data_IF_874763587363
#
_entry.id   IF_874763587363
#
_cell.length_a   1.000
_cell.length_b   1.000
_cell.length_c   1.000
_cell.angle_alpha   90.00
_cell.angle_beta   90.00
_cell.angle_gamma   90.00
#
_symmetry.space_group_name_H-M   'P 1'
#
loop_
_entity.id
_entity.type
_entity.pdbx_description
1 polymer ?
#
# COMPACT_ATOMS: atom_id res chain seq x y z
N UNK A 1 -19.07 -21.85 5.87
CA UNK A 1 -19.02 -19.95 6.08
C UNK A 1 -18.47 -19.97 4.23
N UNK A 2 -18.97 -18.58 4.24
CA UNK A 2 -18.70 -18.07 2.89
C UNK A 2 -18.07 -16.45 3.13
N UNK A 3 -17.41 -16.28 2.55
CA UNK A 3 -16.23 -14.48 2.53
C UNK A 3 -16.51 -13.63 1.35
N UNK A 4 -16.80 -12.72 0.84
CA UNK A 4 -16.16 -11.68 -0.17
C UNK A 4 -15.65 -11.01 0.35
N UNK A 5 -14.68 -10.50 0.11
CA UNK A 5 -13.64 -8.83 -0.05
C UNK A 5 -13.60 -8.31 -1.17
N UNK A 6 -14.19 -7.07 -1.12
CA UNK A 6 -13.97 -6.12 -1.98
C UNK A 6 -12.88 -5.05 -1.99
N UNK A 7 -12.04 -4.75 -2.59
CA UNK A 7 -10.64 -4.27 -2.47
C UNK A 7 -11.17 -2.50 -3.24
N UNK A 8 -10.03 -1.98 -2.74
CA UNK A 8 -9.91 -0.11 -3.18
C UNK A 8 -9.41 -0.38 -4.75
N UNK A 9 -10.35 -0.04 -5.59
CA UNK A 9 -9.47 0.41 -6.98
C UNK A 9 -8.32 1.04 -7.04
N UNK A 10 -7.23 0.72 -7.37
CA UNK A 10 -5.74 1.23 -8.56
C UNK A 10 -5.44 2.66 -8.31
N UNK A 11 -6.88 3.35 -9.00
CA UNK A 11 -7.01 4.64 -9.19
C UNK A 11 -6.69 5.36 -7.55
N UNK A 12 -7.60 4.50 -6.49
CA UNK A 12 -7.98 5.17 -5.43
C UNK A 12 -6.64 5.30 -4.58
N UNK A 13 -6.24 3.99 -4.56
CA UNK A 13 -4.47 3.81 -3.82
C UNK A 13 -3.51 4.59 -4.24
N UNK A 14 -3.37 4.47 -5.86
CA UNK A 14 -2.95 5.78 -6.52
C UNK A 14 -2.95 6.83 -5.96
N UNK A 15 -4.58 7.39 -5.82
CA UNK A 15 -4.51 8.77 -5.07
C UNK A 15 -3.82 9.22 -3.40
N UNK A 16 -3.86 8.15 -2.77
CA UNK A 16 -3.59 7.73 -1.27
C UNK A 16 -1.81 8.13 -0.82
N UNK A 17 -1.52 6.80 -2.25
CA UNK A 17 0.14 7.42 -2.53
C UNK A 17 0.95 8.28 -3.00
N UNK A 18 -0.36 9.15 -3.72
CA UNK A 18 0.70 10.35 -4.16
C UNK A 18 0.19 11.51 -3.15
N UNK A 19 -0.80 11.24 -1.83
CA UNK A 19 -0.38 11.91 -0.98
C UNK A 19 0.28 11.37 0.18
N UNK A 20 0.60 10.13 0.22
CA UNK A 20 1.67 9.48 1.08
C UNK A 20 3.13 10.09 0.32
N UNK A 21 3.71 9.79 -0.47
CA UNK A 21 4.78 10.89 -1.75
C UNK A 21 4.87 12.24 -1.24
N UNK A 22 3.86 12.87 -1.33
CA UNK A 22 3.78 14.70 -1.23
C UNK A 22 4.34 14.84 0.59
N UNK A 23 3.14 14.00 1.45
CA UNK A 23 4.05 14.22 3.11
C UNK A 23 5.52 13.89 3.01
N UNK A 24 6.13 12.21 2.74
CA UNK A 24 7.69 12.04 2.44
C UNK A 24 7.87 13.73 1.78
N UNK A 25 7.61 14.51 0.92
CA UNK A 25 8.42 15.60 -0.03
C UNK A 25 8.49 16.70 1.04
N UNK A 26 7.10 17.14 1.96
CA UNK A 26 7.01 17.84 2.86
C UNK A 26 8.15 17.56 4.32
N UNK A 27 8.43 16.38 4.61
CA UNK A 27 9.08 15.78 5.50
C UNK A 27 10.79 16.27 4.99
N UNK A 28 10.87 15.96 3.88
CA UNK A 28 11.98 16.55 3.09
C UNK A 28 12.34 17.65 2.70
N UNK A 29 11.57 18.97 2.56
CA UNK A 29 11.01 20.11 2.67
C UNK A 29 11.74 20.92 4.14
N UNK A 30 11.76 20.11 4.55
CA UNK A 30 11.28 20.79 6.25
C UNK A 30 12.88 20.15 6.43
N UNK A 31 13.65 19.89 6.01
CA UNK A 31 15.34 19.42 6.24
C UNK A 31 15.23 17.85 7.16
N UNK A 32 14.32 17.27 7.02
CA UNK A 32 13.95 15.94 8.01
C UNK A 32 15.32 14.93 7.78
N UNK A 33 16.00 13.96 8.37
CA UNK A 33 16.91 13.19 7.87
C UNK A 33 15.84 12.21 7.35
N UNK A 34 16.87 10.94 6.46
CA UNK A 34 16.04 10.06 4.99
C UNK A 34 15.32 9.12 6.42
N UNK A 35 15.68 8.48 7.53
CA UNK A 35 15.15 7.63 8.41
C UNK A 35 13.20 8.13 8.56
N UNK A 36 13.11 9.59 9.08
CA UNK A 36 11.96 10.40 8.76
C UNK A 36 11.53 9.79 7.91
N UNK A 37 11.77 10.39 6.03
CA UNK A 37 11.24 10.22 5.31
C UNK A 37 10.88 9.01 4.72
N UNK A 38 11.56 7.52 4.99
CA UNK A 38 11.17 6.26 4.72
C UNK A 38 9.58 6.14 6.03
N UNK A 39 9.95 6.58 7.27
CA UNK A 39 8.46 5.94 8.49
C UNK A 39 7.44 6.82 7.52
N UNK A 40 7.53 8.47 6.81
CA UNK A 40 6.54 9.09 6.38
C UNK A 40 5.73 7.85 5.06
N UNK A 41 6.96 7.19 4.36
CA UNK A 41 6.31 6.64 3.22
C UNK A 41 5.27 5.56 3.86
N UNK A 42 6.29 5.00 4.84
CA UNK A 42 6.02 3.52 5.37
C UNK A 42 4.32 4.03 5.95
N UNK A 43 4.30 4.70 7.07
CA UNK A 43 2.95 4.89 7.75
C UNK A 43 2.77 5.68 8.44
N UNK A 44 3.31 7.17 7.68
CA UNK A 44 3.18 8.53 8.55
C UNK A 44 2.18 9.16 7.25
N UNK A 45 1.87 8.21 6.31
CA UNK A 45 1.13 9.29 5.25
C UNK A 45 -0.29 8.37 5.33
N UNK A 46 -1.35 8.91 4.40
CA UNK A 46 -2.72 8.53 4.73
C UNK A 46 -2.71 6.68 4.11
N UNK A 47 -2.19 6.09 3.67
CA UNK A 47 -2.01 4.78 3.21
C UNK A 47 -0.95 4.03 3.90
N UNK A 48 -1.35 3.45 4.82
CA UNK A 48 -0.29 2.40 6.07
C UNK A 48 0.35 1.24 5.10
N UNK A 49 1.40 1.54 4.22
CA UNK A 49 2.03 0.42 3.47
C UNK A 49 2.73 0.08 4.48
N UNK A 50 3.14 -0.24 5.67
CA UNK A 50 4.02 -1.15 6.74
C UNK A 50 2.74 -2.06 6.92
N UNK A 51 1.31 -1.81 7.05
CA UNK A 51 0.59 -3.16 7.75
C UNK A 51 0.66 -4.29 6.31
N UNK A 52 0.92 -3.62 5.03
CA UNK A 52 0.43 -4.13 3.21
C UNK A 52 1.79 -4.99 2.80
N UNK A 53 3.03 -3.89 3.06
CA UNK A 53 4.32 -4.21 2.53
C UNK A 53 5.29 -4.93 3.64
N UNK A 54 4.88 -4.53 5.18
CA UNK A 54 5.90 -5.11 6.24
C UNK A 54 6.68 -4.60 6.38
N UNK A 55 7.64 -4.95 7.35
CA UNK A 55 8.61 -4.87 7.92
C UNK A 55 9.43 -5.49 6.73
N UNK A 56 10.03 -4.93 6.07
CA UNK A 56 10.88 -5.32 4.91
C UNK A 56 11.72 -7.06 4.16
N UNK A 57 11.52 -7.41 3.98
CA UNK A 57 12.32 -8.08 2.95
C UNK A 57 12.85 -7.50 2.35
N UNK A 58 14.45 -7.61 2.00
CA UNK A 58 15.12 -6.71 0.83
C UNK A 58 15.05 -6.30 0.06
N UNK A 59 13.80 -6.60 -0.81
CA UNK A 59 13.12 -6.03 -1.62
C UNK A 59 12.08 -4.88 -1.21
N UNK A 60 11.86 -4.98 -0.44
CA UNK A 60 10.82 -4.23 -0.07
C UNK A 60 11.49 -2.66 0.82
N UNK A 61 12.40 -3.20 1.65
CA UNK A 61 13.06 -2.04 1.94
C UNK A 61 13.70 -1.11 1.11
N UNK A 62 14.31 -1.71 -0.27
CA UNK A 62 15.15 -1.09 -1.03
C UNK A 62 14.06 -0.61 -2.19
N UNK A 63 12.95 -0.33 -1.86
CA UNK A 63 11.99 0.25 -2.77
C UNK A 63 11.85 1.57 -2.19
N UNK A 64 11.81 1.40 -1.01
CA UNK A 64 11.41 2.16 0.19
C UNK A 64 12.46 2.79 0.13
N UNK A 65 13.74 3.01 0.14
CA UNK A 65 14.82 3.50 0.50
C UNK A 65 15.31 4.22 -1.12
N UNK A 66 14.77 3.89 -2.09
CA UNK A 66 14.74 3.90 -3.33
C UNK A 66 13.85 5.45 -3.71
N UNK A 67 12.84 5.22 -3.35
CA UNK A 67 11.59 6.10 -3.28
C UNK A 67 11.88 7.36 -2.69
N UNK A 68 12.35 7.25 -0.98
CA UNK A 68 12.85 8.29 -0.03
C UNK A 68 14.04 8.90 -0.58
N UNK A 69 15.15 8.60 -1.74
CA UNK A 69 16.00 8.89 -2.47
C UNK A 69 15.56 9.75 -3.42
N UNK A 70 14.70 8.89 -3.91
CA UNK A 70 13.87 9.79 -5.66
C UNK A 70 13.34 11.11 -4.74
N UNK A 71 12.87 10.98 -4.18
CA UNK A 71 11.65 12.09 -3.24
C UNK A 71 12.62 13.60 -3.06
N UNK A 72 13.72 13.07 -2.29
CA UNK A 72 14.71 13.74 -1.66
C UNK A 72 15.70 14.63 -3.23
N UNK A 73 15.79 14.18 -3.76
CA UNK A 73 16.45 14.83 -5.53
C UNK A 73 15.05 15.46 -5.91
N UNK A 74 13.93 14.90 -5.97
CA UNK A 74 13.10 16.10 -6.61
C UNK A 74 12.76 17.42 -5.89
N UNK A 75 12.68 17.27 -4.58
CA UNK A 75 12.73 17.85 -3.50
C UNK A 75 13.74 19.27 -3.84
N UNK A 76 15.42 19.13 -4.36
CA UNK A 76 15.81 19.75 -4.09
C UNK A 76 15.91 20.74 -5.27
N UNK A 77 15.17 19.57 -6.85
CA UNK A 77 15.00 20.28 -8.16
C UNK A 77 13.50 21.22 -8.05
N UNK A 78 13.09 20.81 -6.67
CA UNK A 78 11.70 22.08 -6.74
C UNK A 78 12.07 23.24 -6.29
N UNK A 79 12.26 24.42 -7.50
CA UNK A 79 12.32 25.67 -6.96
C UNK A 79 11.87 26.50 -6.39
N UNK A 80 11.67 27.48 -6.30
CA UNK A 80 11.04 28.55 -5.34
C UNK A 80 9.39 28.69 -6.26
N UNK A 81 8.14 28.89 -5.23
CA UNK A 81 6.96 28.72 -5.88
C UNK A 81 6.14 28.02 -5.30
N UNK A 82 5.36 26.85 -5.75
CA UNK A 82 4.09 25.77 -5.62
C UNK A 82 4.86 24.68 -5.48
N UNK A 83 5.89 24.14 -4.50
CA UNK A 83 6.24 22.86 -4.65
C UNK A 83 5.06 21.70 -3.97
N UNK A 84 4.01 21.83 -3.64
CA UNK A 84 2.86 21.06 -3.72
C UNK A 84 2.69 20.42 -5.05
N UNK A 85 2.38 21.21 -5.97
CA UNK A 85 1.68 21.26 -7.18
C UNK A 85 2.82 20.80 -8.03
N UNK A 86 4.23 21.08 -8.25
CA UNK A 86 5.23 20.53 -8.65
C UNK A 86 5.56 19.34 -8.49
N UNK A 87 5.48 19.04 -7.12
CA UNK A 87 5.98 16.98 -6.65
C UNK A 87 4.90 16.39 -6.78
N UNK A 88 3.56 16.57 -6.95
CA UNK A 88 2.31 15.87 -7.51
C UNK A 88 1.98 15.07 -8.65
N UNK A 89 2.55 16.11 -9.73
CA UNK A 89 2.62 16.13 -11.12
C UNK A 89 4.34 15.80 -11.66
N UNK A 90 4.56 15.56 -10.75
CA UNK A 90 6.44 15.33 -11.42
C UNK A 90 6.71 13.73 -12.03
N UNK A 91 6.98 13.34 -13.25
CA UNK A 91 7.11 12.37 -13.96
C UNK A 91 7.78 11.18 -12.41
N UNK A 92 8.86 11.77 -11.69
CA UNK A 92 9.23 10.92 -10.50
C UNK A 92 8.09 10.77 -9.33
N UNK A 93 7.26 11.20 -9.19
CA UNK A 93 6.41 11.03 -7.90
C UNK A 93 5.32 10.40 -8.93
N UNK A 94 5.27 10.16 -9.92
CA UNK A 94 4.49 9.07 -10.98
C UNK A 94 5.15 7.73 -10.81
N UNK A 95 6.18 7.64 -11.30
CA UNK A 95 7.62 6.47 -11.04
C UNK A 95 7.51 5.91 -9.39
N UNK A 96 7.56 6.79 -8.70
CA UNK A 96 7.13 5.94 -7.28
C UNK A 96 6.19 5.28 -6.57
N UNK A 97 4.76 6.31 -7.07
CA UNK A 97 3.69 5.53 -6.84
C UNK A 97 3.34 4.51 -7.92
N UNK A 98 4.01 4.47 -8.94
CA UNK A 98 4.23 2.98 -9.86
C UNK A 98 4.47 1.94 -9.24
N UNK A 99 5.94 1.85 -8.72
CA UNK A 99 6.90 0.92 -7.80
C UNK A 99 5.97 0.69 -6.71
N UNK A 100 5.15 1.47 -6.13
CA UNK A 100 4.41 0.98 -5.29
C UNK A 100 3.29 0.29 -5.65
N UNK A 101 2.54 0.55 -6.08
CA UNK A 101 1.51 0.42 -6.59
C UNK A 101 2.01 -1.28 -7.15
N UNK A 102 2.76 -1.67 -7.58
CA UNK A 102 3.06 -2.79 -8.33
C UNK A 102 3.74 -3.65 -6.98
N UNK A 103 4.18 -3.21 -5.64
CA UNK A 103 4.82 -3.66 -5.11
C UNK A 103 3.16 -4.27 -4.03
N UNK A 104 2.26 -3.06 -3.86
CA UNK A 104 1.45 -3.93 -3.52
C UNK A 104 0.33 -4.77 -4.23
N UNK A 105 0.58 -4.82 -5.23
CA UNK A 105 -0.38 -5.87 -6.24
C UNK A 105 0.50 -7.54 -5.75
N UNK A 106 1.47 -6.67 -5.90
CA UNK A 106 2.43 -8.44 -5.63
C UNK A 106 2.10 -9.22 -4.28
N UNK A 107 1.45 -8.31 -3.36
CA UNK A 107 1.41 -8.93 -2.35
C UNK A 107 -0.09 -10.30 -2.34
N UNK A 108 -1.06 -9.55 -3.19
CA UNK A 108 -2.05 -10.73 -3.05
C UNK A 108 -1.24 -12.01 -3.65
N UNK A 109 -0.63 -12.22 -3.99
CA UNK A 109 0.11 -13.76 -4.40
C UNK A 109 0.51 -14.27 -3.59
N UNK A 110 -0.03 -13.95 -2.10
CA UNK A 110 -0.01 -14.34 -1.14
C UNK A 110 -0.28 -14.94 -0.80
N UNK A 111 -1.89 -14.70 -1.07
CA UNK A 111 -3.30 -15.45 -1.14
C UNK A 111 -3.23 -17.32 -1.46
N UNK A 112 -3.29 -17.98 -0.66
CA UNK A 112 -3.20 -19.31 -0.89
C UNK A 112 -4.30 -20.26 -0.87
N UNK A 113 -5.58 -19.13 -0.38
CA UNK A 113 -7.18 -19.41 -0.36
C UNK A 113 -7.94 -18.85 -1.62
N UNK A 114 -8.99 -19.13 -1.74
CA UNK A 114 -9.97 -18.78 -2.04
C UNK A 114 -9.45 -18.27 -3.50
N UNK A 115 -10.53 -17.19 -4.15
CA UNK A 115 -10.70 -17.17 -5.98
C UNK A 115 -10.69 -15.83 -5.68
N UNK A 116 -9.33 -14.94 -6.59
CA UNK A 116 -8.69 -13.52 -6.54
C UNK A 116 -9.60 -13.17 -7.89
N UNK A 117 -10.10 -12.20 -8.44
CA UNK A 117 -10.68 -10.97 -8.96
C UNK A 117 -9.95 -10.16 -9.48
N UNK A 118 -9.84 -10.12 -10.91
CA UNK A 118 -8.96 -8.68 -11.02
C UNK A 118 -9.91 -8.03 -12.40
N UNK A 119 -9.51 -6.75 -11.96
CA UNK A 119 -9.91 -6.20 -13.82
C UNK A 119 -9.13 -6.04 -14.81
N UNK A 120 -9.62 -5.81 -16.03
CA UNK A 120 -8.98 -5.83 -16.90
C UNK A 120 -7.36 -5.31 -17.03
N UNK A 121 -7.10 -4.56 -15.90
CA UNK A 121 -5.86 -4.00 -15.76
C UNK A 121 -4.78 -4.74 -15.13
N UNK A 122 -5.58 -6.00 -15.06
CA UNK A 122 -5.22 -6.97 -13.74
C UNK A 122 -5.05 -6.50 -12.27
N UNK A 123 -5.66 -5.51 -11.89
CA UNK A 123 -5.82 -4.74 -10.23
C UNK A 123 -7.04 -5.63 -9.45
N UNK A 124 -6.15 -5.99 -8.63
CA UNK A 124 -7.44 -7.23 -7.64
C UNK A 124 -8.42 -5.94 -7.46
N UNK A 125 -9.72 -6.69 -7.82
CA UNK A 125 -10.66 -6.25 -7.35
C UNK A 125 -11.76 -6.97 -6.56
N UNK A 126 -12.09 -7.96 -6.09
CA UNK A 126 -12.37 -9.13 -5.43
C UNK A 126 -12.02 -10.25 -4.72
N UNK A 127 -11.81 -10.33 -3.55
CA UNK A 127 -11.71 -12.00 -3.23
C UNK A 127 -12.97 -13.11 -2.63
N UNK A 128 -13.08 -14.12 -3.35
CA UNK A 128 -14.53 -14.58 -2.34
C UNK A 128 -13.46 -16.51 -2.17
N UNK A 129 -14.23 -16.82 -1.05
CA UNK A 129 -13.79 -17.72 -0.23
C UNK A 129 -14.59 -18.80 0.51
N UNK A 130 -14.61 -19.85 0.31
CA UNK A 130 -16.30 -20.64 0.94
C UNK A 130 -15.30 -21.97 1.87
N UNK A 131 -15.40 -22.30 3.11
CA UNK A 131 -14.92 -23.29 3.80
C UNK A 131 -16.12 -23.78 4.92
N UNK A 132 -15.82 -25.09 5.29
CA UNK A 132 -16.72 -25.45 6.69
C UNK A 132 -15.60 -25.41 7.59
N UNK A 133 -14.33 -25.71 7.62
CA UNK A 133 -13.52 -25.15 8.60
C UNK A 133 -13.82 -23.87 9.31
N UNK A 134 -14.09 -24.05 10.56
CA UNK A 134 -14.23 -22.41 10.59
C UNK A 134 -12.93 -21.50 11.47
N UNK A 135 -12.13 -22.57 12.08
CA UNK A 135 -11.01 -22.11 12.34
C UNK A 135 -10.04 -21.77 11.35
N UNK A 136 -10.10 -22.30 9.97
CA UNK A 136 -9.48 -21.84 8.98
C UNK A 136 -10.23 -20.49 8.07
N UNK A 137 -11.54 -20.64 8.32
CA UNK A 137 -11.89 -19.49 8.03
C UNK A 137 -11.38 -17.99 8.78
N UNK A 138 -11.79 -18.24 10.54
CA UNK A 138 -11.28 -16.75 10.58
C UNK A 138 -9.84 -16.42 10.70
N UNK A 139 -8.92 -17.92 10.65
CA UNK A 139 -7.62 -16.88 10.14
C UNK A 139 -7.03 -16.93 8.72
N UNK A 140 -7.71 -17.13 7.81
CA UNK A 140 -7.76 -16.41 6.55
C UNK A 140 -8.37 -15.14 6.36
N UNK A 141 -9.09 -14.75 6.99
CA UNK A 141 -10.34 -14.00 7.02
C UNK A 141 -9.41 -12.88 8.28
N UNK A 142 -8.14 -13.28 8.62
CA UNK A 142 -7.29 -12.03 9.48
C UNK A 142 -6.69 -11.39 8.98
N UNK A 143 -6.49 -12.04 7.29
CA UNK A 143 -5.57 -11.24 6.81
C UNK A 143 -6.34 -9.58 6.25
N UNK A 144 -7.65 -9.75 6.07
CA UNK A 144 -8.55 -8.93 5.77
C UNK A 144 -8.85 -7.58 6.78
N UNK A 145 -9.43 -8.17 8.13
CA UNK A 145 -9.67 -7.17 8.52
C UNK A 145 -8.80 -6.82 9.90
N UNK A 146 -7.51 -8.10 10.25
CA UNK A 146 -6.46 -7.74 11.14
C UNK A 146 -5.90 -6.40 11.20
N UNK A 147 -5.35 -6.04 12.86
CA UNK A 147 -4.83 -4.54 12.65
C UNK A 147 -3.27 -4.86 13.83
N UNK A 148 -2.69 -6.06 13.50
CA UNK A 148 -2.35 -6.32 14.65
C UNK A 148 -0.45 -6.31 14.00
N UNK A 149 0.63 -5.46 15.09
CA UNK A 149 2.20 -5.35 14.41
C UNK A 149 2.50 -6.27 14.11
N UNK A 150 2.85 -7.24 14.68
CA UNK A 150 3.06 -8.50 14.27
C UNK A 150 2.78 -9.69 12.70
N UNK A 151 1.83 -8.83 12.05
CA UNK A 151 1.29 -9.31 10.82
C UNK A 151 1.79 -8.01 10.01
N UNK A 152 2.10 -7.34 10.30
CA UNK A 152 2.48 -6.09 9.19
C UNK A 152 3.35 -6.77 7.79
N UNK A 153 3.25 -6.29 6.41
CA UNK A 153 3.44 -7.36 4.94
C UNK A 153 2.78 -8.46 5.07
N UNK A 154 1.38 -8.74 5.64
CA UNK A 154 0.46 -9.70 5.16
C UNK A 154 -0.78 -9.05 5.62
N UNK A 155 -1.13 -8.07 5.91
CA UNK A 155 -2.48 -7.34 5.98
C UNK A 155 -2.73 -6.75 5.20
N UNK A 156 -4.05 -7.23 4.22
CA UNK A 156 -4.37 -6.32 3.23
C UNK A 156 -5.74 -5.49 3.36
N UNK A 157 -6.07 -5.15 4.68
CA UNK A 157 -7.10 -4.54 5.63
C UNK A 157 -6.95 -2.92 5.10
N UNK A 158 -5.85 -2.50 4.93
CA UNK A 158 -5.20 -0.93 4.25
C UNK A 158 -6.41 -1.02 2.85
N UNK A 159 -6.20 -1.92 2.25
CA UNK A 159 -6.98 -2.00 0.78
C UNK A 159 -8.58 -2.75 0.68
N UNK A 160 -9.23 -3.14 1.61
CA UNK A 160 -10.16 -3.67 1.73
C UNK A 160 -10.89 -2.55 1.89
N UNK A 161 -12.52 -2.17 1.09
CA UNK A 161 -13.45 -1.39 1.30
C UNK A 161 -14.55 -2.21 2.47
N UNK A 162 -14.98 -3.23 1.62
CA UNK A 162 -16.03 -4.18 2.65
C UNK A 162 -15.98 -5.43 2.57
N UNK A 163 -16.38 -6.43 3.60
CA UNK A 163 -16.14 -7.77 3.75
C UNK A 163 -17.67 -8.03 3.92
N UNK A 164 -18.14 -9.13 3.41
CA UNK A 164 -19.21 -9.93 3.37
C UNK A 164 -18.93 -11.29 3.86
N UNK A 165 -20.02 -11.87 5.21
CA UNK A 165 -19.83 -12.91 5.53
C UNK A 165 -20.97 -13.61 6.10
N UNK A 166 -21.11 -14.86 5.01
CA UNK A 166 -22.40 -15.54 5.48
C UNK A 166 -22.19 -16.73 5.74
N UNK A 167 -22.75 -17.51 6.68
CA UNK A 167 -23.05 -18.61 7.57
C UNK A 167 -24.04 -19.41 7.02
N UNK A 168 -24.15 -20.70 6.66
CA UNK A 168 -25.29 -21.47 6.17
C UNK A 168 -26.64 -21.66 7.18
#
# INVERSE_FOLDING_TARGET
MRATVIFAGRDEIAGRLRDTVWEAARAALAQRPDPVIRDVLLDGGPFPLGHVLGPADTGTAELVRSAARAVRRLVGEVGAGDPESRVRRSPVTARVVEALLAAVRDRFLLLDAGELHRDPSGWPESWTWETRDRAEFDRVLARFDGDRPEHHGRLLTPLVKFIETSTP
#
